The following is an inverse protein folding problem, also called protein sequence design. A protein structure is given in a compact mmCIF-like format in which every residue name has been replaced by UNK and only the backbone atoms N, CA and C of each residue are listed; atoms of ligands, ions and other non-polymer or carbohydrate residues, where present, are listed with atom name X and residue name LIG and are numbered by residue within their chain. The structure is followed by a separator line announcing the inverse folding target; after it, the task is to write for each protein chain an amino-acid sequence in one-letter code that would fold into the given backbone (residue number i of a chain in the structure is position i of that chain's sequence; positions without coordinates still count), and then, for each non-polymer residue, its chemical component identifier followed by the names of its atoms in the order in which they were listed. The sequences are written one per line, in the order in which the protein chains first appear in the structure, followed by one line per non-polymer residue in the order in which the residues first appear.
data_IF_513289500728
#
_entry.id   IF_513289500728
#
_cell.length_a   1.000
_cell.length_b   1.000
_cell.length_c   1.000
_cell.angle_alpha   90.00
_cell.angle_beta   90.00
_cell.angle_gamma   90.00
#
_symmetry.space_group_name_H-M   'P 1'
#
loop_
_entity.id
_entity.type
_entity.pdbx_description
1 polymer ?
#
# COMPACT_ATOMS: atom_id res chain seq x y z
N UNK A 1 9.54 16.60 7.34
CA UNK A 1 8.37 15.97 7.72
C UNK A 1 8.46 14.88 6.49
N UNK A 2 8.22 13.95 6.93
CA UNK A 2 8.62 12.54 5.36
C UNK A 2 7.43 13.11 4.61
N UNK A 3 7.76 13.40 3.03
CA UNK A 3 7.11 13.80 1.98
C UNK A 3 5.92 13.00 1.59
N UNK A 4 6.11 12.24 1.90
CA UNK A 4 5.29 10.57 2.19
C UNK A 4 5.48 9.53 2.86
N UNK A 5 4.67 9.97 3.89
CA UNK A 5 4.76 8.91 4.90
C UNK A 5 4.27 7.82 4.80
N UNK A 6 2.88 7.65 4.34
CA UNK A 6 2.39 6.28 3.68
C UNK A 6 3.30 5.34 2.72
N UNK A 7 3.98 6.04 1.43
CA UNK A 7 5.21 4.99 0.89
C UNK A 7 6.02 4.70 1.57
N UNK A 8 6.06 5.33 2.46
CA UNK A 8 7.60 4.92 3.28
C UNK A 8 7.25 4.07 4.38
N UNK A 9 6.17 3.67 5.10
CA UNK A 9 5.39 2.59 5.50
C UNK A 9 5.51 1.40 5.09
N UNK A 10 4.72 1.75 3.71
CA UNK A 10 4.43 0.39 2.81
C UNK A 10 6.00 -0.11 2.48
N UNK A 11 7.44 0.70 1.83
CA UNK A 11 8.47 0.15 1.65
C UNK A 11 8.93 -0.90 2.65
N UNK A 12 8.54 -0.17 4.20
CA UNK A 12 9.57 -0.49 5.12
C UNK A 12 8.92 -2.37 5.23
N UNK A 13 7.59 -1.73 5.16
CA UNK A 13 6.89 -3.23 5.41
C UNK A 13 6.78 -4.57 4.36
N UNK A 14 6.95 -4.07 3.35
CA UNK A 14 7.35 -4.71 2.49
C UNK A 14 8.95 -5.63 2.09
N UNK A 15 10.00 -4.56 2.94
CA UNK A 15 11.39 -4.79 3.04
C UNK A 15 11.57 -6.21 4.28
N UNK A 16 10.71 -5.68 5.00
CA UNK A 16 10.31 -6.64 6.63
C UNK A 16 10.11 -8.40 5.88
N UNK A 17 8.65 -8.35 5.10
CA UNK A 17 8.05 -9.56 4.45
C UNK A 17 9.27 -10.49 3.43
N UNK A 18 10.48 -9.63 2.87
CA UNK A 18 11.32 -10.14 2.43
C UNK A 18 12.09 -11.26 2.64
N UNK A 19 11.93 -11.07 4.45
CA UNK A 19 13.28 -11.58 5.79
C UNK A 19 12.80 -13.19 5.73
N UNK A 20 11.66 -13.85 5.43
CA UNK A 20 11.18 -14.79 6.41
C UNK A 20 10.98 -16.25 5.42
N UNK A 21 11.67 -16.77 6.15
CA UNK A 21 11.29 -18.60 6.04
C UNK A 21 11.48 -19.39 4.40
N UNK A 22 12.36 -19.56 4.09
CA UNK A 22 13.31 -20.75 2.99
C UNK A 22 12.69 -21.83 2.52
N UNK A 23 11.56 -22.54 3.11
CA UNK A 23 10.62 -23.64 2.59
C UNK A 23 9.69 -23.71 1.96
N UNK A 24 9.21 -22.43 1.14
CA UNK A 24 8.45 -22.17 0.52
C UNK A 24 8.77 -20.84 -0.76
N UNK A 25 9.61 -20.78 -1.33
CA UNK A 25 10.61 -20.08 -1.42
C UNK A 25 10.32 -19.10 -2.85
N UNK A 26 9.27 -19.33 -3.97
CA UNK A 26 9.12 -18.93 -5.03
C UNK A 26 7.68 -17.88 -5.00
N UNK A 27 6.70 -18.58 -4.11
CA UNK A 27 5.09 -17.62 -4.19
C UNK A 27 5.35 -16.52 -2.98
N UNK A 28 6.22 -17.25 -2.15
CA UNK A 28 6.09 -16.11 -0.95
C UNK A 28 6.98 -14.36 -1.74
N UNK A 29 8.00 -15.34 -1.96
CA UNK A 29 9.41 -14.03 -2.58
C UNK A 29 7.84 -13.01 -4.02
N UNK A 30 7.03 -14.41 -4.99
CA UNK A 30 6.13 -13.29 -5.48
C UNK A 30 5.31 -12.75 -4.53
N UNK A 31 4.61 -13.02 -3.97
CA UNK A 31 3.89 -12.09 -2.89
C UNK A 31 4.58 -10.88 -2.26
N UNK A 32 5.89 -10.86 -1.72
CA UNK A 32 6.60 -10.25 -1.16
C UNK A 32 6.96 -9.23 -2.74
N UNK A 33 6.83 -9.39 -3.32
CA UNK A 33 7.38 -8.67 -4.65
C UNK A 33 5.89 -7.61 -5.66
N UNK A 34 5.01 -8.52 -5.29
CA UNK A 34 3.69 -7.78 -5.44
C UNK A 34 3.48 -6.51 -4.05
N UNK A 35 3.38 -7.10 -3.07
CA UNK A 35 3.10 -5.61 -2.17
C UNK A 35 4.55 -4.83 -2.35
N UNK A 36 5.72 -4.98 -2.90
CA UNK A 36 6.92 -3.86 -3.41
C UNK A 36 6.22 -3.17 -4.65
N UNK A 37 5.70 -3.85 -5.78
CA UNK A 37 5.45 -3.20 -6.77
C UNK A 37 3.50 -2.24 -6.49
N UNK A 38 2.83 -3.06 -5.93
CA UNK A 38 1.78 -2.18 -5.78
C UNK A 38 2.26 -0.62 -4.65
N UNK A 39 3.26 -0.83 -4.16
CA UNK A 39 3.44 0.21 -3.06
C UNK A 39 4.45 1.19 -3.07
N UNK A 40 5.26 0.93 -4.06
CA UNK A 40 6.67 1.70 -4.57
C UNK A 40 6.23 2.76 -5.62
N UNK A 41 4.68 2.36 -6.21
CA UNK A 41 4.50 3.62 -7.45
C UNK A 41 3.01 4.80 -6.32
N UNK A 42 2.79 4.01 -4.91
CA UNK A 42 2.17 5.38 -4.59
C UNK A 42 2.54 6.59 -4.22
N UNK A 43 2.15 7.34 -4.60
CA UNK A 43 2.38 9.20 -4.24
C UNK A 43 1.19 9.55 -3.37
N UNK A 44 1.80 10.11 -2.04
CA UNK A 44 1.04 10.82 -1.09
C UNK A 44 0.98 11.92 -1.33
N UNK A 45 0.24 13.50 -0.95
CA UNK A 45 0.84 14.75 -0.73
C UNK A 45 -0.75 14.96 0.20
N UNK A 46 0.21 15.51 1.52
CA UNK A 46 -0.74 15.76 2.56
C UNK A 46 -1.95 17.39 1.50
N UNK A 47 -3.17 17.37 1.85
CA UNK A 47 -3.74 18.50 1.73
C UNK A 47 -4.10 19.24 2.71
N UNK A 48 -3.83 19.07 3.89
CA UNK A 48 -4.46 19.95 5.31
C UNK A 48 -3.74 18.81 6.38
N UNK A 49 -3.61 19.74 7.70
CA UNK A 49 -3.31 19.27 8.74
C UNK A 49 -4.16 19.78 10.00
N UNK A 50 -4.94 18.78 10.47
CA UNK A 50 -5.94 19.62 12.17
C UNK A 50 -4.27 18.81 13.57
N UNK A 51 -4.26 20.11 14.08
CA UNK A 51 -3.31 19.93 15.18
C UNK A 51 -4.75 19.88 16.57
N UNK A 52 -4.36 18.94 16.77
CA UNK A 52 -5.29 18.47 18.47
C UNK A 52 -4.12 19.70 19.08
N UNK A 53 -4.86 20.56 19.82
CA UNK A 53 -4.23 21.35 20.73
C UNK A 53 -4.08 20.87 22.33
N UNK A 54 -4.68 19.95 22.44
CA UNK A 54 -4.30 19.47 24.04
C UNK A 54 -3.12 18.27 23.76
N UNK A 55 -1.66 18.10 24.33
CA UNK A 55 -1.41 17.26 24.54
C UNK A 55 -1.62 16.06 25.29
N UNK A 56 -1.60 15.14 24.77
CA UNK A 56 -2.06 13.60 25.20
C UNK A 56 -0.36 13.14 26.19
N UNK A 57 -0.82 13.74 27.10
CA UNK A 57 0.90 13.42 27.97
C UNK A 57 1.52 14.98 27.37
N UNK A 58 3.01 14.35 27.45
CA UNK A 58 4.00 14.98 26.73
C UNK A 58 4.07 14.73 25.28
N UNK A 59 3.47 14.31 24.67
CA UNK A 59 2.84 14.52 22.74
C UNK A 59 2.10 15.49 22.18
N UNK A 60 2.31 15.79 21.19
CA UNK A 60 1.30 16.39 20.48
C UNK A 60 0.96 15.72 19.46
N UNK A 61 -0.32 15.43 19.09
CA UNK A 61 -1.24 14.64 17.82
C UNK A 61 -1.39 15.93 17.14
N UNK A 62 -1.04 15.37 15.74
CA UNK A 62 -1.92 16.00 14.82
C UNK A 62 -2.50 14.95 13.84
N UNK A 63 -3.93 15.12 13.00
CA UNK A 63 -4.53 14.36 11.79
C UNK A 63 -3.69 14.91 10.74
N UNK A 64 -3.35 14.47 9.88
CA UNK A 64 -2.40 14.60 8.59
C UNK A 64 -3.94 14.26 7.75
N UNK A 65 -4.75 15.04 6.77
CA UNK A 65 -5.51 14.39 5.51
C UNK A 65 -4.37 14.20 4.46
N UNK A 66 -4.42 13.35 3.41
CA UNK A 66 -3.78 12.98 2.88
C UNK A 66 -4.57 12.35 1.32
N UNK A 67 -4.03 12.63 0.26
CA UNK A 67 -4.64 12.43 -1.39
C UNK A 67 -3.50 11.63 -1.44
N UNK A 68 -4.18 9.99 -1.86
CA UNK A 68 -2.70 9.19 -2.32
C UNK A 68 -3.33 8.72 -4.05
N UNK A 69 -2.42 9.00 -4.67
CA UNK A 69 -2.52 8.43 -6.28
C UNK A 69 -1.87 7.00 -5.91
N UNK A 70 -2.43 6.12 -6.43
CA UNK A 70 -2.86 4.81 -6.38
C UNK A 70 -2.52 4.42 -8.00
N UNK A 71 -1.89 3.30 -8.43
CA UNK A 71 -1.54 2.65 -9.72
C UNK A 71 -2.88 2.08 -9.71
N UNK A 72 -4.15 2.24 -10.80
CA UNK A 72 -5.22 1.56 -11.82
C UNK A 72 -4.41 0.08 -12.81
N UNK A 73 -4.33 -0.46 -11.68
CA UNK A 73 -3.95 -2.13 -12.74
C UNK A 73 -5.13 -2.72 -13.20
N UNK A 74 -6.55 -2.49 -13.13
CA UNK A 74 -7.70 -3.00 -13.39
C UNK A 74 -7.75 -3.91 -14.91
N UNK A 75 -7.32 -2.97 -16.09
CA UNK A 75 -6.82 -3.24 -16.91
C UNK A 75 -5.70 -4.56 -17.70
N UNK A 76 -4.68 -4.10 -16.76
CA UNK A 76 -3.42 -5.69 -16.75
C UNK A 76 -3.83 -6.40 -15.95
N UNK A 77 -4.44 -6.35 -15.42
CA UNK A 77 -4.88 -7.33 -14.31
C UNK A 77 -6.44 -8.33 -14.83
N UNK A 78 -7.43 -7.65 -15.27
CA UNK A 78 -8.21 -8.10 -16.78
C UNK A 78 -7.60 -9.11 -17.82
N UNK A 79 -6.18 -8.75 -18.18
CA UNK A 79 -5.67 -9.70 -19.17
C UNK A 79 -4.69 -10.40 -18.30
N UNK A 80 -3.92 -10.48 -17.69
CA UNK A 80 -3.75 -11.26 -16.74
C UNK A 80 -4.61 -12.53 -16.36
N UNK A 81 -5.81 -12.51 -15.92
CA UNK A 81 -6.91 -13.14 -15.98
C UNK A 81 -7.25 -14.16 -17.30
N UNK A 82 -7.43 -13.37 -18.32
CA UNK A 82 -7.67 -13.76 -19.64
C UNK A 82 -6.35 -14.88 -19.91
N UNK A 83 -5.64 -14.65 -19.40
CA UNK A 83 -4.28 -15.50 -20.10
C UNK A 83 -3.81 -16.91 -19.04
N UNK A 84 -4.66 -16.87 -17.99
CA UNK A 84 -4.85 -17.54 -17.07
C UNK A 84 -5.79 -18.53 -17.48
N UNK A 85 -6.37 -18.16 -18.10
CA UNK A 85 -7.77 -19.10 -18.51
C UNK A 85 -8.40 -19.43 -17.34
N UNK A 86 -8.70 -18.79 -16.13
CA UNK A 86 -9.64 -18.85 -15.08
C UNK A 86 -8.80 -20.17 -14.52
N UNK A 87 -7.88 -20.85 -14.37
CA UNK A 87 -7.20 -21.75 -14.15
C UNK A 87 -6.59 -21.51 -12.47
N UNK A 88 -6.23 -19.89 -12.62
CA UNK A 88 -5.66 -19.69 -11.18
C UNK A 88 -6.30 -18.35 -10.41
N UNK A 89 -6.22 -17.81 -9.30
CA UNK A 89 -6.76 -17.05 -8.72
C UNK A 89 -6.26 -16.78 -7.50
N UNK A 90 -6.43 -15.04 -6.81
CA UNK A 90 -5.59 -14.58 -5.51
C UNK A 90 -5.61 -15.55 -4.96
N UNK A 91 -6.55 -16.47 -4.15
CA UNK A 91 -6.73 -17.20 -3.83
C UNK A 91 -5.24 -18.42 -3.21
N UNK A 92 -5.33 -19.12 -4.19
CA UNK A 92 -4.21 -19.97 -4.56
C UNK A 92 -3.43 -19.77 -5.85
N UNK A 93 -2.74 -18.59 -5.90
CA UNK A 93 -2.47 -18.20 -6.92
C UNK A 93 -1.39 -19.28 -7.53
N UNK A 94 -1.11 -19.02 -8.99
CA UNK A 94 -0.28 -19.73 -9.48
C UNK A 94 1.16 -18.68 -9.63
N UNK A 95 2.25 -19.45 -9.64
CA UNK A 95 3.33 -18.58 -10.10
C UNK A 95 3.60 -17.56 -11.11
N UNK A 96 2.81 -17.80 -12.41
CA UNK A 96 2.64 -17.43 -13.39
C UNK A 96 1.24 -16.04 -13.03
N UNK A 97 0.44 -16.55 -12.77
CA UNK A 97 -0.59 -15.22 -12.34
C UNK A 97 0.43 -13.99 -11.42
N UNK A 98 0.91 -14.29 -10.19
CA UNK A 98 1.36 -13.89 -9.48
C UNK A 98 2.64 -12.58 -10.53
N UNK A 99 3.47 -13.04 -11.74
CA UNK A 99 3.98 -12.44 -12.24
C UNK A 99 3.18 -11.46 -12.89
N UNK A 100 2.47 -11.93 -14.19
CA UNK A 100 1.24 -10.96 -14.06
C UNK A 100 0.67 -10.13 -13.38
N UNK A 101 0.24 -10.37 -12.21
CA UNK A 101 -0.33 -9.28 -11.49
C UNK A 101 0.69 -8.16 -10.78
N UNK A 102 1.99 -8.53 -10.75
CA UNK A 102 2.80 -7.72 -10.63
C UNK A 102 3.44 -7.07 -11.70
N UNK A 103 3.63 -7.10 -12.74
CA UNK A 103 3.42 -6.76 -13.84
C UNK A 103 2.00 -5.41 -13.99
N UNK A 104 1.24 -6.39 -14.21
CA UNK A 104 0.26 -4.95 -14.44
C UNK A 104 -0.13 -3.88 -13.15
N UNK A 105 0.70 -4.11 -12.01
CA UNK A 105 0.76 -2.84 -11.34
C UNK A 105 1.81 -2.00 -11.70
N UNK A 106 3.35 -2.37 -11.82
CA UNK A 106 4.26 -2.13 -12.31
C UNK A 106 4.02 -1.66 -13.40
N UNK A 107 2.99 -1.61 -14.56
CA UNK A 107 3.15 -0.80 -15.89
C UNK A 107 1.87 -0.06 -15.20
N UNK A 108 0.80 0.22 -14.24
CA UNK A 108 -0.07 0.96 -13.85
C UNK A 108 -0.32 2.20 -14.35
N UNK A 109 -1.05 2.86 -15.12
CA UNK A 109 -1.17 4.22 -14.75
C UNK A 109 -1.20 4.79 -13.01
N UNK A 110 -0.93 5.42 -13.38
CA UNK A 110 -1.26 6.70 -11.21
C UNK A 110 -2.41 7.56 -11.34
N UNK A 111 -3.92 6.99 -11.58
CA UNK A 111 -4.99 8.07 -11.92
C UNK A 111 -6.21 7.42 -10.59
N UNK A 112 -5.68 6.61 -9.86
CA UNK A 112 -6.94 6.17 -8.78
C UNK A 112 -6.77 7.09 -7.76
N UNK A 113 -7.29 8.01 -6.97
CA UNK A 113 -7.14 8.52 -5.86
C UNK A 113 -7.91 8.05 -4.56
N UNK A 114 -6.94 7.54 -3.63
CA UNK A 114 -7.27 7.66 -2.51
C UNK A 114 -6.97 8.29 -1.05
N UNK A 115 -8.24 9.08 -1.09
CA UNK A 115 -8.44 9.88 0.25
C UNK A 115 -8.07 8.86 1.75
N UNK A 116 -7.11 9.57 2.70
CA UNK A 116 -6.89 8.89 4.35
C UNK A 116 -6.31 9.91 5.01
N UNK A 117 -6.24 9.66 6.16
CA UNK A 117 -5.67 9.91 6.85
C UNK A 117 -4.91 9.18 8.42
N UNK A 118 -4.03 10.34 8.44
CA UNK A 118 -2.91 9.22 9.69
C UNK A 118 -2.67 10.30 10.40
N UNK A 119 -2.44 9.85 11.50
CA UNK A 119 -1.89 10.26 13.08
C UNK A 119 -0.74 10.45 12.92
N UNK A 120 -0.05 12.06 13.69
CA UNK A 120 1.26 12.02 13.47
C UNK A 120 1.55 12.79 15.16
N UNK A 121 2.78 12.01 15.74
CA UNK A 121 2.82 12.54 16.84
C UNK A 121 4.53 13.37 17.07
N UNK A 122 4.44 13.98 17.78
CA UNK A 122 5.68 14.72 18.32
C UNK A 122 5.97 15.38 20.01
N UNK A 123 7.48 15.16 19.46
CA UNK A 123 7.84 15.26 21.47
C UNK A 123 7.31 16.89 21.57
N UNK A 124 7.50 17.47 22.83
CA UNK A 124 7.14 18.60 23.34
C UNK A 124 7.70 19.80 22.72
N UNK A 125 8.89 19.56 21.92
CA UNK A 125 9.74 20.26 21.16
C UNK A 125 9.24 20.60 19.48
N UNK A 126 8.16 19.72 19.28
CA UNK A 126 7.24 19.66 18.20
C UNK A 126 8.49 19.90 16.63
N UNK A 127 9.74 19.12 16.59
CA UNK A 127 10.46 19.20 15.76
C UNK A 127 10.65 18.15 14.86
N UNK A 128 10.14 16.90 15.41
CA UNK A 128 9.80 15.85 14.62
C UNK A 128 8.43 15.79 14.96
N UNK A 129 8.06 15.03 13.68
CA UNK A 129 6.60 13.87 13.44
C UNK A 129 6.87 13.25 13.02
N UNK A 130 6.28 11.81 13.70
CA UNK A 130 6.29 10.44 13.37
C UNK A 130 5.22 10.34 13.07
N UNK A 131 4.54 9.37 12.33
CA UNK A 131 3.56 8.74 11.87
C UNK A 131 3.33 7.60 13.33
N UNK A 132 1.70 8.03 13.56
CA UNK A 132 1.55 6.79 14.65
C UNK A 132 0.77 5.50 13.78
N UNK A 133 1.15 4.48 14.67
CA UNK A 133 0.66 2.96 14.16
C UNK A 133 -0.52 2.60 14.35
N UNK A 134 -1.15 3.56 15.26
CA UNK A 134 -2.79 3.42 15.69
C UNK A 134 -3.20 3.89 13.98
N UNK A 135 -3.53 4.75 13.43
CA UNK A 135 -3.81 5.39 12.58
C UNK A 135 -2.87 5.87 11.31
N UNK A 136 -2.79 4.71 10.50
CA UNK A 136 -1.32 4.64 9.76
C UNK A 136 -2.02 5.44 8.36
N UNK A 137 -3.10 5.37 7.75
CA UNK A 137 -4.18 5.27 6.58
C UNK A 137 -3.44 4.60 5.51
N UNK A 138 -2.39 3.71 5.98
CA UNK A 138 -2.18 2.41 4.93
C UNK A 138 -3.19 1.50 4.49
N UNK A 139 -4.14 1.02 5.69
CA UNK A 139 -5.20 0.05 5.27
C UNK A 139 -6.01 0.57 4.15
N UNK A 140 -6.46 1.64 3.77
CA UNK A 140 -7.27 2.70 2.95
C UNK A 140 -6.67 2.18 1.42
N UNK A 141 -5.21 2.59 1.38
CA UNK A 141 -4.57 2.99 0.44
C UNK A 141 -4.05 0.88 -0.15
N UNK A 142 -3.79 -0.02 0.98
CA UNK A 142 -3.65 -1.18 0.39
C UNK A 142 -4.83 -1.69 -0.16
N UNK A 143 -6.04 -1.67 0.81
CA UNK A 143 -7.31 -1.67 0.41
C UNK A 143 -7.76 -1.58 -0.87
N UNK A 144 -7.51 -0.23 -1.63
CA UNK A 144 -7.15 0.14 -2.98
C UNK A 144 -6.87 -0.29 -3.78
N UNK A 145 -5.70 -0.95 -3.04
CA UNK A 145 -4.72 -1.54 -4.23
C UNK A 145 -5.16 -2.89 -4.35
N UNK A 146 -5.60 -3.68 -2.92
CA UNK A 146 -6.24 -4.78 -3.01
C UNK A 146 -7.69 -5.96 -3.57
N UNK A 147 -8.40 -4.35 -3.63
CA UNK A 147 -9.77 -4.19 -4.12
C UNK A 147 -9.99 -4.49 -5.85
N UNK A 148 -8.54 -4.17 -6.62
CA UNK A 148 -8.57 -4.11 -8.07
C UNK A 148 -8.15 -5.43 -8.44
N UNK A 149 -7.91 -6.52 -7.56
CA UNK A 149 -8.26 -7.96 -7.84
C UNK A 149 -9.53 -8.66 -7.82
N UNK A 150 -10.20 -7.61 -7.13
CA UNK A 150 -11.62 -8.43 -7.22
C UNK A 150 -12.10 -7.70 -8.33
N UNK A 151 -12.24 -6.48 -8.47
CA UNK A 151 -12.52 -5.50 -9.84
C UNK A 151 -12.44 -6.32 -10.95
N UNK A 152 -10.98 -7.05 -11.28
CA UNK A 152 -10.72 -8.00 -12.49
C UNK A 152 -11.46 -9.45 -12.59
N UNK A 153 -11.95 -9.39 -11.48
CA UNK A 153 -12.02 -11.09 -11.23
C UNK A 153 -11.33 -12.22 -10.76
N UNK A 154 -10.44 -11.83 -10.31
CA UNK A 154 -9.24 -12.48 -9.88
C UNK A 154 -9.17 -12.64 -7.80
N UNK A 155 -10.38 -12.35 -7.51
CA UNK A 155 -10.90 -12.27 -5.98
C UNK A 155 -11.24 -13.66 -5.91
N UNK A 156 -11.71 -13.72 -4.84
CA UNK A 156 -12.33 -15.03 -4.37
C UNK A 156 -13.61 -15.42 -4.97
#
# INVERSE_FOLDING_TARGET
MIADPVAWQLRRIASLSARGDPSAPEIRRLMAKFIIAGSKRVRCRALGHEISAQPTGERFRATIKLECAVPDAVAGLRQTKEHEQGRSNMVNPSPRLLKGVIEAFERAPLTRRVSTEMDVTAGSAKQRWMPDTSRSGMDQVTGAIARQIGEAGLGP
#
